data_IF_641007786768
#
_entry.id   IF_641007786768
#
_cell.length_a   1.000
_cell.length_b   1.000
_cell.length_c   1.000
_cell.angle_alpha   90.00
_cell.angle_beta   90.00
_cell.angle_gamma   90.00
#
_symmetry.space_group_name_H-M   'P 1'
#
loop_
_entity.id
_entity.type
_entity.pdbx_description
1 polymer ?
#
# COMPACT_ATOMS: atom_id res chain seq x y z
N UNK A 1 -37.90 15.35 12.40
CA UNK A 1 -36.60 15.27 12.22
C UNK A 1 -36.24 15.94 10.26
N UNK A 2 -36.68 17.43 9.67
CA UNK A 2 -36.82 17.54 7.92
C UNK A 2 -34.89 16.83 7.43
N UNK A 3 -35.91 15.87 6.85
CA UNK A 3 -34.49 14.86 5.87
C UNK A 3 -33.84 16.31 5.03
N UNK A 4 -32.84 16.47 5.01
CA UNK A 4 -32.60 17.26 3.38
C UNK A 4 -32.55 16.82 2.16
N UNK A 5 -33.25 16.58 1.37
CA UNK A 5 -33.20 15.84 0.33
C UNK A 5 -32.07 16.01 -0.41
N UNK A 6 -31.89 15.28 -1.75
CA UNK A 6 -30.63 15.44 -2.36
C UNK A 6 -30.85 16.71 -3.01
N UNK A 7 -31.82 16.85 -4.03
CA UNK A 7 -32.10 18.05 -5.13
C UNK A 7 -31.75 19.54 -4.13
N UNK A 8 -32.24 19.62 -2.56
CA UNK A 8 -32.09 20.50 -1.44
C UNK A 8 -30.45 20.53 -1.19
N UNK A 9 -29.83 19.66 -1.35
CA UNK A 9 -28.62 19.50 -1.19
C UNK A 9 -27.93 20.15 -2.79
N UNK A 10 -28.22 20.08 -3.77
CA UNK A 10 -27.43 20.11 -4.85
C UNK A 10 -27.46 21.42 -4.76
N UNK A 11 -28.60 22.02 -4.55
CA UNK A 11 -29.57 23.71 -5.09
C UNK A 11 -28.06 24.66 -3.76
N UNK A 12 -28.20 23.80 -2.76
CA UNK A 12 -27.10 24.44 -1.56
C UNK A 12 -25.97 24.47 -2.00
N UNK A 13 -25.37 23.40 -3.06
CA UNK A 13 -24.29 23.26 -3.30
C UNK A 13 -23.59 24.52 -4.71
N UNK A 14 -24.81 24.36 -5.34
CA UNK A 14 -24.63 25.39 -6.44
C UNK A 14 -24.92 26.73 -6.18
N UNK A 15 -25.34 27.20 -4.88
CA UNK A 15 -25.44 28.61 -4.38
C UNK A 15 -24.08 28.59 -3.56
N UNK A 16 -23.56 27.66 -3.49
CA UNK A 16 -22.32 27.79 -2.44
C UNK A 16 -20.82 28.55 -3.54
N UNK A 17 -21.10 27.26 -4.65
CA UNK A 17 -19.96 27.45 -5.65
C UNK A 17 -20.43 28.90 -6.44
N UNK A 18 -21.62 29.57 -6.88
CA UNK A 18 -21.62 31.09 -7.18
C UNK A 18 -21.32 32.11 -6.03
N UNK A 19 -21.13 32.02 -4.86
CA UNK A 19 -20.68 32.67 -3.85
C UNK A 19 -19.52 32.46 -3.81
N UNK A 20 -18.33 31.42 -3.83
CA UNK A 20 -17.57 31.61 -3.82
C UNK A 20 -16.46 31.96 -5.30
N UNK A 21 -17.03 32.18 -6.47
CA UNK A 21 -16.89 32.20 -7.39
C UNK A 21 -16.94 34.28 -7.47
N UNK A 22 -18.02 34.45 -7.04
CA UNK A 22 -18.29 36.09 -6.31
C UNK A 22 -17.34 36.68 -5.82
N UNK A 23 -16.72 36.20 -4.59
CA UNK A 23 -15.73 36.53 -3.62
C UNK A 23 -14.15 36.33 -4.31
N UNK A 24 -13.78 35.25 -4.93
CA UNK A 24 -13.22 35.36 -5.71
C UNK A 24 -12.59 36.50 -6.67
N UNK A 25 -13.88 36.63 -7.76
CA UNK A 25 -13.62 37.87 -8.46
C UNK A 25 -13.89 39.09 -8.26
N UNK A 26 -14.01 38.89 -6.73
CA UNK A 26 -13.67 40.51 -6.26
C UNK A 26 -12.46 40.58 -5.24
N UNK A 27 -11.69 39.47 -5.44
CA UNK A 27 -10.54 39.50 -4.41
C UNK A 27 -10.38 39.58 -3.08
N UNK A 28 -11.45 38.87 -2.18
CA UNK A 28 -11.69 38.75 -1.19
C UNK A 28 -11.29 37.55 -0.73
N UNK A 29 -9.94 37.49 -0.44
CA UNK A 29 -9.02 36.68 0.55
C UNK A 29 -9.04 36.42 1.72
N UNK A 30 -9.37 35.15 2.08
CA UNK A 30 -9.16 35.15 3.89
C UNK A 30 -10.15 34.12 4.83
N UNK A 31 -10.49 34.05 5.90
CA UNK A 31 -11.20 33.21 6.78
C UNK A 31 -12.13 32.98 6.43
N UNK A 32 -13.00 34.10 5.43
CA UNK A 32 -14.63 33.55 4.64
C UNK A 32 -14.03 32.74 3.84
N UNK A 33 -13.57 32.82 2.61
CA UNK A 33 -12.64 32.01 1.48
C UNK A 33 -12.63 30.60 2.09
N UNK A 34 -11.60 30.28 2.96
CA UNK A 34 -11.44 29.50 3.33
C UNK A 34 -12.43 28.51 4.25
N UNK A 35 -13.53 29.19 4.95
CA UNK A 35 -14.54 28.52 5.49
C UNK A 35 -15.54 28.01 4.30
N UNK A 36 -15.59 28.76 3.45
CA UNK A 36 -16.67 28.57 2.38
C UNK A 36 -15.82 27.78 1.51
N UNK A 37 -15.31 27.00 1.39
CA UNK A 37 -14.48 26.03 0.61
C UNK A 37 -14.40 24.56 1.25
N UNK A 38 -14.28 24.98 2.59
CA UNK A 38 -14.44 23.82 3.53
C UNK A 38 -16.04 23.41 3.35
N UNK A 39 -17.02 24.11 3.36
CA UNK A 39 -18.11 24.01 3.61
C UNK A 39 -18.58 23.24 2.48
N UNK A 40 -18.15 23.51 0.79
CA UNK A 40 -18.27 23.39 -0.27
C UNK A 40 -17.67 21.21 -0.26
N UNK A 41 -16.41 21.33 0.17
CA UNK A 41 -15.94 19.76 0.58
C UNK A 41 -17.32 18.79 1.03
N UNK A 42 -17.46 19.84 2.38
CA UNK A 42 -18.53 18.93 2.93
C UNK A 42 -20.05 18.38 2.46
N UNK A 43 -20.49 19.61 1.54
CA UNK A 43 -22.12 19.36 0.96
C UNK A 43 -21.09 18.32 -0.57
N UNK A 44 -20.07 18.13 -1.55
CA UNK A 44 -19.55 17.36 -2.12
C UNK A 44 -19.44 15.74 -1.72
N UNK A 45 -18.78 15.91 -0.69
CA UNK A 45 -18.31 14.36 0.01
C UNK A 45 -20.38 14.06 1.18
N UNK A 46 -20.97 14.77 1.08
CA UNK A 46 -22.42 14.30 1.28
C UNK A 46 -23.20 13.86 -0.29
N UNK A 47 -23.07 14.24 -1.16
CA UNK A 47 -23.56 14.27 -2.62
C UNK A 47 -22.80 12.53 -2.91
N UNK A 48 -21.46 12.81 -2.80
CA UNK A 48 -20.70 11.38 -3.15
C UNK A 48 -21.24 10.29 -2.50
N UNK A 49 -21.74 10.33 -1.15
CA UNK A 49 -21.85 9.24 -0.19
C UNK A 49 -23.43 8.96 -0.70
N UNK A 50 -24.20 9.98 -1.25
CA UNK A 50 -25.82 9.56 -1.26
C UNK A 50 -25.69 8.83 -2.72
N UNK A 51 -24.83 9.31 -3.52
CA UNK A 51 -24.85 8.59 -4.83
C UNK A 51 -24.38 7.36 -4.98
N UNK A 52 -23.58 6.88 -3.96
CA UNK A 52 -22.89 5.42 -3.07
C UNK A 52 -23.95 5.06 -2.87
N UNK A 53 -25.19 5.34 -1.92
CA UNK A 53 -26.31 4.62 -1.54
C UNK A 53 -27.28 4.33 -2.05
N UNK A 54 -27.33 5.01 -3.55
CA UNK A 54 -28.70 4.77 -4.55
C UNK A 54 -27.74 4.04 -5.59
N UNK A 55 -26.68 3.62 -5.95
CA UNK A 55 -25.96 2.85 -6.60
C UNK A 55 -26.26 1.61 -6.08
N UNK A 56 -26.41 1.73 -4.88
CA UNK A 56 -26.11 0.11 -4.19
C UNK A 56 -24.12 -0.20 -4.05
N UNK A 57 -23.53 0.79 -4.16
CA UNK A 57 -22.47 0.89 -3.88
C UNK A 57 -22.32 1.25 -2.36
N UNK A 58 -21.50 -0.43 -1.29
CA UNK A 58 -21.68 -0.21 0.08
C UNK A 58 -20.20 0.49 -0.23
N UNK A 59 -20.30 1.57 0.56
CA UNK A 59 -18.63 1.96 0.68
C UNK A 59 -18.30 1.08 1.79
N UNK A 60 -18.27 0.03 1.87
CA UNK A 60 -17.17 -1.17 1.44
C UNK A 60 -15.78 -0.12 1.64
N UNK A 61 -15.34 0.77 2.69
CA UNK A 61 -13.94 0.99 2.61
C UNK A 61 -13.51 -0.13 1.97
N UNK A 62 -12.60 0.34 0.30
CA UNK A 62 -11.75 -0.37 -0.05
C UNK A 62 -10.34 -0.21 0.52
N UNK A 63 -10.71 -1.18 1.57
CA UNK A 63 -9.06 -0.78 2.54
C UNK A 63 -8.34 -1.53 1.94
N UNK A 64 -8.88 -2.60 0.71
CA UNK A 64 -7.99 -3.68 -0.36
C UNK A 64 -7.27 -3.06 -1.29
N UNK A 65 -6.68 -1.37 -1.67
CA UNK A 65 -6.49 -0.74 -2.43
C UNK A 65 -5.45 -0.13 -2.90
N UNK A 66 -4.97 0.23 -1.40
CA UNK A 66 -4.00 1.48 -1.22
C UNK A 66 -2.61 0.58 -0.67
N UNK A 67 -2.58 -0.82 -0.93
CA UNK A 67 -1.28 -1.41 -1.01
C UNK A 67 0.00 -1.07 -2.18
N UNK A 68 1.13 -0.62 -1.75
CA UNK A 68 1.94 -0.17 -3.07
C UNK A 68 1.98 -1.25 -3.57
N UNK A 69 2.22 -1.20 -4.85
CA UNK A 69 2.41 -1.50 -5.89
C UNK A 69 3.80 -2.49 -6.09
N UNK A 70 4.40 -3.43 -5.98
CA UNK A 70 5.27 -4.16 -5.38
C UNK A 70 5.97 -4.58 -6.62
N UNK A 71 7.06 -3.56 -7.32
CA UNK A 71 7.94 -3.37 -8.45
C UNK A 71 8.33 -5.18 -9.02
N UNK A 72 8.63 -5.20 -10.38
CA UNK A 72 8.78 -6.78 -10.40
C UNK A 72 10.94 -7.08 -9.87
N UNK A 73 10.67 -8.13 -9.71
CA UNK A 73 12.09 -8.43 -8.78
C UNK A 73 11.72 -7.82 -7.47
N UNK A 74 10.77 -7.54 -7.28
CA UNK A 74 10.96 -7.49 -5.76
C UNK A 74 9.80 -8.62 -5.29
N UNK A 75 10.19 -8.87 -3.69
CA UNK A 75 9.09 -9.84 -3.12
C UNK A 75 8.67 -9.46 -1.34
N UNK A 76 7.30 -9.27 -1.16
CA UNK A 76 7.61 -9.12 0.38
C UNK A 76 7.62 -10.23 0.86
N UNK A 77 8.15 -9.65 2.27
CA UNK A 77 8.38 -10.84 3.73
C UNK A 77 8.40 -9.83 4.67
N UNK A 78 8.11 -10.56 5.65
CA UNK A 78 8.25 -9.72 7.19
C UNK A 78 9.41 -9.07 7.33
N UNK A 79 9.23 -7.94 8.14
CA UNK A 79 9.83 -7.13 8.58
C UNK A 79 11.69 -7.77 9.41
N UNK A 80 10.64 -9.04 10.22
CA UNK A 80 11.19 -9.82 11.06
C UNK A 80 11.33 -11.30 10.53
N UNK A 81 12.48 -11.89 10.01
CA UNK A 81 11.87 -13.13 9.75
C UNK A 81 11.25 -14.51 10.54
N UNK A 82 10.57 -15.38 9.99
CA UNK A 82 10.39 -16.13 10.94
C UNK A 82 11.44 -17.26 11.42
N UNK A 83 11.36 -18.10 12.60
CA UNK A 83 12.17 -19.19 12.99
C UNK A 83 12.52 -20.17 11.75
N UNK A 84 11.57 -20.55 10.76
CA UNK A 84 11.43 -21.52 9.52
C UNK A 84 12.21 -20.44 8.57
N UNK A 85 12.65 -18.83 8.13
CA UNK A 85 12.92 -18.51 7.75
C UNK A 85 14.49 -18.49 8.18
N UNK A 86 14.51 -18.56 9.46
CA UNK A 86 16.20 -18.13 9.68
C UNK A 86 16.59 -19.85 9.63
N UNK A 87 16.35 -21.07 10.33
CA UNK A 87 16.76 -22.12 10.30
C UNK A 87 17.16 -22.64 8.76
N UNK A 88 16.16 -22.71 7.51
CA UNK A 88 16.03 -23.22 6.41
C UNK A 88 17.31 -21.92 5.73
N UNK A 89 17.30 -20.32 5.72
CA UNK A 89 18.78 -19.89 5.74
C UNK A 89 19.95 -20.97 6.38
N UNK A 90 19.98 -20.75 7.82
CA UNK A 90 21.06 -21.59 8.01
C UNK A 90 21.69 -22.54 7.73
N UNK A 91 20.71 -23.69 7.11
CA UNK A 91 20.96 -24.95 6.64
C UNK A 91 20.90 -24.89 4.94
N UNK A 92 21.31 -23.82 4.97
CA UNK A 92 21.37 -23.66 3.22
C UNK A 92 22.67 -23.86 2.84
N UNK A 93 24.11 -23.86 3.48
CA UNK A 93 25.41 -23.88 3.48
C UNK A 93 25.60 -25.18 2.13
N UNK A 94 26.29 -25.68 1.51
CA UNK A 94 26.42 -26.67 1.29
C UNK A 94 27.80 -27.39 2.05
N UNK A 95 27.66 -28.70 2.61
CA UNK A 95 28.39 -29.20 3.63
C UNK A 95 28.86 -30.57 3.20
N UNK A 96 30.22 -30.56 3.21
CA UNK A 96 30.58 -31.71 2.72
C UNK A 96 30.43 -33.35 3.06
N UNK A 97 29.08 -33.83 4.25
CA UNK A 97 28.65 -34.70 4.28
C UNK A 97 27.14 -35.02 3.79
N UNK A 98 26.83 -33.77 3.75
CA UNK A 98 25.16 -33.16 3.47
C UNK A 98 24.74 -33.00 2.01
N UNK A 99 25.96 -32.10 0.88
CA UNK A 99 25.70 -31.96 -0.32
C UNK A 99 26.19 -33.08 -1.62
N UNK A 100 25.35 -32.49 -2.41
CA UNK A 100 25.99 -33.54 -3.87
C UNK A 100 27.57 -33.63 -3.69
N UNK A 101 28.26 -34.50 -4.51
CA UNK A 101 29.91 -34.11 -4.41
C UNK A 101 30.04 -32.85 -5.68
N UNK A 102 29.27 -32.60 -6.25
CA UNK A 102 29.89 -31.67 -7.34
C UNK A 102 29.54 -30.24 -6.70
N UNK A 103 28.27 -30.08 -5.86
CA UNK A 103 27.99 -28.84 -5.32
C UNK A 103 29.19 -28.52 -4.07
N UNK A 104 29.96 -29.20 -3.31
CA UNK A 104 30.79 -29.40 -2.55
C UNK A 104 31.94 -29.20 -3.73
N UNK A 105 32.51 -29.95 -4.29
CA UNK A 105 33.86 -29.49 -4.91
C UNK A 105 34.16 -28.32 -5.54
N UNK A 106 32.44 -28.00 -6.14
CA UNK A 106 32.30 -26.46 -6.62
C UNK A 106 32.46 -25.18 -5.65
N UNK A 107 32.15 -25.34 -4.72
CA UNK A 107 32.04 -24.85 -3.20
C UNK A 107 33.59 -24.36 -2.90
N UNK A 108 34.45 -25.83 -2.56
CA UNK A 108 35.56 -25.73 -2.15
C UNK A 108 36.50 -25.05 -2.74
N UNK A 109 36.05 -25.12 -4.04
CA UNK A 109 37.10 -24.70 -5.26
C UNK A 109 36.99 -22.80 -5.08
N UNK A 110 35.85 -22.47 -4.47
CA UNK A 110 36.23 -20.94 -4.84
C UNK A 110 36.70 -20.24 -3.68
N UNK A 111 37.36 -19.31 -3.69
CA UNK A 111 38.06 -18.37 -2.69
C UNK A 111 37.11 -18.11 -1.86
N UNK A 112 37.69 -17.90 0.25
CA UNK A 112 37.04 -17.32 0.67
C UNK A 112 35.75 -16.49 0.42
N UNK A 113 36.32 -15.00 -0.20
CA UNK A 113 35.22 -14.21 -0.57
C UNK A 113 34.21 -14.65 -1.20
N UNK A 114 34.91 -15.50 -2.58
CA UNK A 114 33.49 -16.52 -3.25
C UNK A 114 32.72 -17.14 -2.54
N UNK A 115 33.10 -17.57 -1.50
CA UNK A 115 32.07 -18.53 -0.53
C UNK A 115 31.74 -17.79 0.17
N UNK A 116 31.85 -16.52 0.71
CA UNK A 116 30.93 -16.07 1.54
C UNK A 116 30.11 -15.53 0.80
N UNK A 117 30.44 -14.51 -0.24
CA UNK A 117 29.47 -14.10 -0.95
C UNK A 117 28.35 -15.35 -1.34
N UNK A 118 28.52 -16.43 -1.77
CA UNK A 118 27.76 -17.61 -2.30
C UNK A 118 26.69 -18.25 -1.05
N UNK A 119 26.82 -18.23 0.41
CA UNK A 119 26.91 -18.91 1.22
C UNK A 119 25.59 -17.24 1.39
N UNK A 120 26.40 -16.48 1.55
CA UNK A 120 24.89 -15.09 1.86
C UNK A 120 23.52 -15.19 0.73
N UNK A 121 24.25 -15.26 -0.69
CA UNK A 121 22.93 -15.84 -1.73
C UNK A 121 22.01 -16.93 -1.37
N UNK A 122 22.78 -18.06 -1.29
CA UNK A 122 22.09 -19.32 -0.39
C UNK A 122 21.30 -19.36 0.53
N UNK A 123 21.64 -18.69 1.91
CA UNK A 123 20.98 -17.98 3.06
C UNK A 123 19.58 -17.27 2.63
N UNK A 124 19.88 -16.06 2.14
CA UNK A 124 18.71 -15.33 1.68
C UNK A 124 17.66 -16.12 0.64
N UNK A 125 18.05 -16.67 -0.42
CA UNK A 125 17.38 -17.38 -1.36
C UNK A 125 16.38 -18.61 -0.50
N UNK A 126 17.10 -18.90 0.68
CA UNK A 126 16.02 -19.82 1.26
C UNK A 126 15.27 -19.52 2.18
N UNK A 127 15.52 -18.42 2.89
CA UNK A 127 15.06 -17.47 3.46
C UNK A 127 13.95 -16.40 2.57
N UNK A 128 13.89 -16.23 1.51
CA UNK A 128 12.75 -15.75 0.34
C UNK A 128 11.49 -17.12 0.22
N UNK A 129 12.55 -18.40 0.08
CA UNK A 129 11.31 -19.13 -0.12
C UNK A 129 10.76 -20.30 0.90
N UNK A 130 11.22 -19.90 1.70
CA UNK A 130 10.47 -19.98 3.40
C UNK A 130 9.62 -19.11 3.69
N UNK A 131 9.49 -17.92 3.42
CA UNK A 131 8.81 -16.64 3.82
C UNK A 131 7.25 -16.82 3.83
N UNK A 132 6.16 -16.63 4.56
CA UNK A 132 4.81 -16.92 4.53
C UNK A 132 4.28 -16.31 3.49
N UNK A 133 3.69 -16.73 2.60
CA UNK A 133 2.75 -15.93 1.80
C UNK A 133 1.22 -15.40 1.92
N UNK A 134 1.04 -14.00 1.70
CA UNK A 134 0.08 -13.35 2.00
C UNK A 134 -1.18 -14.20 1.60
N UNK A 135 -2.01 -14.05 2.81
CA UNK A 135 -3.59 -14.73 2.24
C UNK A 135 -4.59 -13.64 1.61
#
# INVERSE_FOLDING_TARGET
MSTITTERLTKILSETQAVITECNSRGVHGSVEVNARLFENVLMELLRRRAAMLQGVEIVESRCSNSPVIPDGWVMVPVEPTDDMIVNGFESEPDESFSDEKEWEAYDAMSGCQQAAHRAKLCWAAMIAAAPKLE
#
